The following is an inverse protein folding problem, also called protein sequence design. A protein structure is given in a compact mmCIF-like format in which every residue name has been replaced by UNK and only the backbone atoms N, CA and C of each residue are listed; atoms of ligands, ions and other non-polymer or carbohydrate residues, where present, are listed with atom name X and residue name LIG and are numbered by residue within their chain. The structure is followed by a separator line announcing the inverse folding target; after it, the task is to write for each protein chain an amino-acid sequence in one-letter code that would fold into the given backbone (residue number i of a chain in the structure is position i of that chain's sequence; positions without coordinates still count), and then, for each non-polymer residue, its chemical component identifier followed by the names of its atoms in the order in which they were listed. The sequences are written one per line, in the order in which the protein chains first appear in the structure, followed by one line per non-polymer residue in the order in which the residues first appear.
data_IF_748606347918
#
_entry.id   IF_748606347918
#
_cell.length_a   1.000
_cell.length_b   1.000
_cell.length_c   1.000
_cell.angle_alpha   90.00
_cell.angle_beta   90.00
_cell.angle_gamma   90.00
#
_symmetry.space_group_name_H-M   'P 1'
#
loop_
_entity.id
_entity.type
_entity.pdbx_description
1 polymer ?
#
# COMPACT_ATOMS: atom_id res chain seq x y z
N UNK A 1 7.19 88.85 26.70
CA UNK A 1 8.50 89.65 26.26
C UNK A 1 9.52 89.56 25.61
N UNK A 2 9.45 89.92 24.46
CA UNK A 2 10.67 90.04 23.66
C UNK A 2 11.21 88.69 23.44
N UNK A 3 11.69 88.61 22.11
CA UNK A 3 12.91 88.16 20.89
C UNK A 3 13.94 87.47 21.15
N UNK A 4 14.58 86.60 20.24
CA UNK A 4 15.00 86.48 19.18
C UNK A 4 15.62 85.37 18.07
N UNK A 5 14.65 84.59 17.28
CA UNK A 5 15.36 84.43 16.22
C UNK A 5 17.02 84.13 15.61
N UNK A 6 17.59 83.42 15.04
CA UNK A 6 18.37 83.33 13.89
C UNK A 6 19.29 81.79 14.29
N UNK A 7 19.64 81.31 12.69
CA UNK A 7 19.03 81.50 11.49
C UNK A 7 19.74 79.51 10.60
N UNK A 8 18.35 79.88 9.64
CA UNK A 8 19.62 78.63 8.31
C UNK A 8 19.89 77.58 7.89
N UNK A 9 19.57 76.64 7.61
CA UNK A 9 19.44 76.23 6.22
C UNK A 9 18.75 74.66 6.14
N UNK A 10 17.99 73.88 5.08
CA UNK A 10 18.01 74.08 3.42
C UNK A 10 17.27 73.93 3.06
N UNK A 11 15.71 74.23 2.42
CA UNK A 11 14.63 73.72 1.40
C UNK A 11 14.15 72.52 1.78
N UNK A 12 13.03 72.73 2.09
CA UNK A 12 11.54 71.70 1.44
C UNK A 12 11.65 72.21 0.04
N UNK A 13 11.11 71.05 -1.05
CA UNK A 13 9.94 70.49 -2.25
C UNK A 13 10.52 69.85 -2.94
N UNK A 14 9.07 68.43 -3.04
CA UNK A 14 8.28 68.11 -3.63
C UNK A 14 7.86 67.08 -3.41
N UNK A 15 6.71 67.27 -2.39
CA UNK A 15 5.09 67.37 -2.87
C UNK A 15 5.06 65.73 -3.92
N UNK A 16 3.95 64.74 -3.88
CA UNK A 16 2.68 64.49 -3.06
C UNK A 16 2.54 62.79 -3.06
N UNK A 17 2.06 62.13 -2.09
CA UNK A 17 0.53 62.10 -1.89
C UNK A 17 0.40 60.86 -0.73
N UNK A 18 -0.40 61.82 0.00
CA UNK A 18 -0.89 60.96 1.45
C UNK A 18 -2.07 60.43 1.02
N UNK A 19 -2.84 59.54 1.57
CA UNK A 19 -3.48 58.74 2.33
C UNK A 19 -4.17 57.06 1.63
N UNK A 20 -3.80 56.50 3.48
CA UNK A 20 -4.97 55.60 4.11
C UNK A 20 -4.90 54.34 3.93
N UNK A 21 -4.28 53.29 4.94
CA UNK A 21 -5.53 52.57 5.05
C UNK A 21 -4.51 51.17 6.23
N UNK A 22 -5.19 51.82 7.64
CA UNK A 22 -5.04 50.64 8.64
C UNK A 22 -5.39 49.19 8.52
N UNK A 23 -4.95 48.21 8.38
CA UNK A 23 -5.44 46.35 8.51
C UNK A 23 -4.60 45.42 9.41
N UNK A 24 -5.21 45.41 10.20
CA UNK A 24 -4.30 44.11 11.41
C UNK A 24 -3.88 42.91 10.48
N UNK A 25 -2.54 43.12 11.22
CA UNK A 25 -2.22 41.42 10.70
C UNK A 25 -3.03 40.14 11.59
N UNK A 26 -3.73 39.23 10.67
CA UNK A 26 -4.67 38.28 11.04
C UNK A 26 -3.81 37.47 10.13
N UNK A 27 -3.74 35.77 10.13
CA UNK A 27 -3.58 34.53 9.41
C UNK A 27 -2.10 34.51 8.69
N UNK A 28 -1.34 34.38 8.96
CA UNK A 28 -0.18 33.45 7.88
C UNK A 28 -0.65 32.23 8.42
N UNK A 29 -1.82 31.76 7.45
CA UNK A 29 -2.04 30.43 7.20
C UNK A 29 -1.09 30.15 5.90
N UNK A 30 -0.91 29.15 5.51
CA UNK A 30 0.70 29.05 4.42
C UNK A 30 -0.49 28.01 3.98
N UNK A 31 -1.12 28.83 2.55
CA UNK A 31 -1.84 28.14 1.53
C UNK A 31 -0.45 27.27 1.05
N UNK A 32 -0.54 25.60 1.18
CA UNK A 32 0.10 24.77 0.30
C UNK A 32 0.09 25.17 -1.39
N UNK A 33 0.60 25.77 -1.76
CA UNK A 33 0.64 25.46 -3.64
C UNK A 33 -0.24 24.36 -4.07
N UNK A 34 -1.37 25.03 -4.55
CA UNK A 34 -2.45 24.29 -5.54
C UNK A 34 -1.54 24.69 -6.78
N UNK A 35 -0.82 23.71 -7.32
CA UNK A 35 -0.84 23.45 -8.66
C UNK A 35 -0.65 24.32 -9.22
N UNK A 36 0.17 25.55 -9.44
CA UNK A 36 0.83 26.59 -10.38
C UNK A 36 0.62 26.42 -12.26
N UNK A 37 -0.55 25.86 -11.96
CA UNK A 37 -0.90 25.26 -13.96
C UNK A 37 -2.24 24.24 -13.96
N UNK A 38 -2.74 23.90 -13.02
CA UNK A 38 -4.09 22.64 -12.85
C UNK A 38 -3.22 21.21 -13.18
N UNK A 39 -3.89 20.10 -13.59
CA UNK A 39 -3.19 18.44 -13.95
C UNK A 39 -2.67 18.90 -14.92
N UNK A 40 -1.65 18.09 -14.67
CA UNK A 40 -0.22 18.22 -16.23
C UNK A 40 -0.99 17.30 -16.85
N UNK A 41 -0.76 17.74 -18.17
CA UNK A 41 -1.76 16.80 -19.35
C UNK A 41 -0.96 15.41 -19.59
N UNK A 42 -1.65 14.54 -20.10
CA UNK A 42 -1.51 12.89 -19.78
C UNK A 42 -0.41 12.60 -20.34
N UNK A 43 0.31 13.51 -21.23
CA UNK A 43 1.34 13.29 -22.26
C UNK A 43 2.21 13.95 -21.02
N UNK A 44 2.39 14.82 -20.39
CA UNK A 44 3.36 15.53 -19.00
C UNK A 44 3.33 14.52 -18.14
N UNK A 45 2.38 14.06 -17.44
CA UNK A 45 2.40 12.91 -16.72
C UNK A 45 3.06 11.60 -16.86
N UNK A 46 2.72 10.96 -17.98
CA UNK A 46 3.50 9.65 -18.70
C UNK A 46 5.35 10.05 -18.89
N UNK A 47 5.52 11.40 -19.25
CA UNK A 47 7.10 11.61 -18.88
C UNK A 47 7.76 11.32 -17.84
N UNK A 48 6.67 11.66 -16.62
CA UNK A 48 7.38 12.29 -15.51
C UNK A 48 7.43 10.78 -14.92
N UNK A 49 6.60 9.86 -15.29
CA UNK A 49 6.27 8.61 -15.12
C UNK A 49 7.43 7.70 -15.48
N UNK A 50 7.65 8.38 -16.56
CA UNK A 50 8.78 7.43 -17.29
C UNK A 50 10.15 7.69 -17.19
N UNK A 51 10.45 9.16 -16.26
CA UNK A 51 11.60 9.52 -15.43
C UNK A 51 12.00 8.94 -14.63
N UNK A 52 11.03 8.76 -13.70
CA UNK A 52 10.90 8.32 -12.21
C UNK A 52 11.44 7.22 -12.28
N UNK A 53 10.24 5.99 -12.85
CA UNK A 53 10.33 4.66 -13.87
C UNK A 53 12.09 4.26 -13.91
N UNK A 54 12.74 5.33 -14.67
CA UNK A 54 14.31 5.37 -15.18
C UNK A 54 15.21 5.14 -14.19
N UNK A 55 14.92 6.59 -13.35
CA UNK A 55 15.78 6.79 -12.35
C UNK A 55 15.92 5.55 -11.16
N UNK A 56 14.54 4.89 -10.97
CA UNK A 56 14.47 3.62 -10.39
C UNK A 56 15.35 2.64 -10.68
N UNK A 57 15.32 2.49 -12.25
CA UNK A 57 15.85 1.21 -12.46
C UNK A 57 17.32 1.49 -12.36
N UNK A 58 17.98 2.77 -12.81
CA UNK A 58 19.17 3.14 -12.53
C UNK A 58 19.45 3.00 -10.52
N UNK A 59 18.54 3.33 -9.74
CA UNK A 59 19.20 3.13 -8.41
C UNK A 59 19.10 1.74 -8.03
N UNK A 60 18.77 0.70 -8.78
CA UNK A 60 18.53 -0.77 -8.47
C UNK A 60 19.59 -1.47 -9.16
N UNK A 61 20.09 -1.16 -10.53
CA UNK A 61 20.92 -1.54 -11.83
C UNK A 61 21.68 -2.43 -11.13
N UNK A 62 22.44 -2.58 -9.93
CA UNK A 62 22.88 -3.85 -10.12
C UNK A 62 22.13 -4.63 -9.07
N UNK A 63 21.81 -4.85 -8.14
CA UNK A 63 20.47 -6.04 -7.52
C UNK A 63 20.21 -6.56 -9.02
N UNK A 64 19.23 -5.62 -9.85
CA UNK A 64 18.70 -6.13 -11.06
C UNK A 64 19.79 -6.67 -11.99
N UNK A 65 20.46 -6.80 -12.41
CA UNK A 65 21.31 -7.45 -12.46
C UNK A 65 21.66 -8.72 -11.71
N UNK A 66 22.22 -8.82 -10.57
CA UNK A 66 21.99 -10.04 -9.72
C UNK A 66 20.82 -10.83 -10.47
N UNK A 67 19.54 -10.32 -10.05
CA UNK A 67 18.35 -11.34 -10.46
C UNK A 67 17.76 -11.71 -11.65
N UNK A 68 18.70 -11.05 -13.00
CA UNK A 68 19.06 -11.93 -14.07
C UNK A 68 19.81 -12.60 -14.49
N UNK A 69 21.00 -12.59 -13.53
CA UNK A 69 22.09 -13.86 -13.26
C UNK A 69 21.31 -15.19 -12.52
N UNK A 70 20.47 -14.70 -11.38
CA UNK A 70 20.42 -15.31 -10.42
C UNK A 70 18.66 -15.48 -10.00
N UNK A 71 17.51 -15.76 -10.88
CA UNK A 71 16.62 -15.13 -10.47
C UNK A 71 15.89 -15.33 -9.18
N UNK A 72 16.47 -16.41 -8.11
CA UNK A 72 16.34 -16.87 -7.10
C UNK A 72 16.98 -16.30 -5.42
N UNK A 73 18.14 -14.87 -6.25
CA UNK A 73 18.88 -14.36 -5.36
C UNK A 73 17.62 -13.60 -3.76
N UNK A 74 16.60 -13.70 -4.45
CA UNK A 74 15.92 -12.73 -3.44
C UNK A 74 14.83 -13.90 -2.58
N UNK A 75 15.50 -15.08 -3.02
CA UNK A 75 14.03 -16.16 -2.82
C UNK A 75 14.51 -16.73 -1.09
N UNK A 76 13.51 -17.20 -0.48
CA UNK A 76 13.90 -18.23 0.79
C UNK A 76 14.06 -19.40 1.04
N UNK A 77 14.66 -20.12 2.02
CA UNK A 77 14.59 -21.57 1.75
C UNK A 77 13.40 -21.94 2.28
N UNK A 78 13.06 -23.18 2.36
CA UNK A 78 12.24 -23.63 2.69
C UNK A 78 12.48 -24.08 4.34
N UNK A 79 11.63 -23.89 5.23
CA UNK A 79 11.88 -24.44 6.95
C UNK A 79 12.35 -25.81 7.42
N UNK A 80 12.36 -26.72 6.22
CA UNK A 80 12.77 -27.94 6.78
C UNK A 80 14.54 -27.98 6.05
N UNK A 81 14.60 -26.97 4.87
CA UNK A 81 16.24 -27.14 5.37
C UNK A 81 16.81 -25.92 5.53
N UNK A 82 16.38 -24.73 6.21
CA UNK A 82 16.50 -23.88 7.12
C UNK A 82 17.54 -24.22 8.35
N UNK A 83 18.54 -23.00 8.50
CA UNK A 83 19.81 -22.97 10.14
C UNK A 83 18.89 -22.18 10.66
N UNK A 84 18.72 -22.87 11.96
CA UNK A 84 17.99 -22.05 13.18
C UNK A 84 17.75 -20.81 13.53
N UNK A 85 17.09 -20.10 13.74
CA UNK A 85 17.13 -18.15 13.63
C UNK A 85 17.30 -18.30 12.24
N UNK A 86 17.35 -18.66 11.03
CA UNK A 86 16.88 -17.91 9.73
C UNK A 86 15.55 -18.06 9.38
N UNK A 87 15.49 -16.75 8.18
CA UNK A 87 14.21 -16.35 7.62
C UNK A 87 13.71 -17.69 6.71
N UNK A 88 12.75 -18.26 6.55
CA UNK A 88 11.99 -19.39 5.69
C UNK A 88 11.02 -19.66 5.46
N UNK A 89 10.39 -20.42 5.11
CA UNK A 89 9.06 -20.33 4.32
C UNK A 89 8.39 -21.48 4.87
N UNK A 90 7.33 -21.53 5.29
CA UNK A 90 6.76 -22.85 5.45
C UNK A 90 5.92 -23.74 4.48
N UNK A 91 6.16 -25.52 4.97
CA UNK A 91 5.46 -25.73 3.39
C UNK A 91 4.27 -25.39 3.65
N UNK A 92 3.61 -25.88 2.14
CA UNK A 92 1.48 -25.36 2.00
C UNK A 92 1.19 -26.13 2.68
N UNK A 93 -0.21 -25.17 3.34
CA UNK A 93 -0.97 -25.89 3.90
C UNK A 93 -2.12 -26.96 2.77
N UNK A 94 -2.37 -28.38 4.27
CA UNK A 94 -3.24 -28.91 3.46
C UNK A 94 -4.29 -28.73 2.66
N UNK A 95 -4.67 -29.17 1.86
CA UNK A 95 -5.92 -29.07 1.23
C UNK A 95 -7.67 -29.22 2.57
N UNK A 96 -8.15 -27.93 2.17
CA UNK A 96 -9.45 -28.12 3.04
C UNK A 96 -10.32 -28.66 2.75
N UNK A 97 -11.15 -29.01 3.47
CA UNK A 97 -12.39 -29.66 4.14
C UNK A 97 -13.96 -28.68 2.98
N UNK A 98 -14.69 -29.52 3.33
CA UNK A 98 -15.99 -28.37 2.65
C UNK A 98 -17.28 -27.77 4.22
N UNK A 99 -16.09 -28.23 4.94
CA UNK A 99 -17.06 -27.95 6.00
C UNK A 99 -16.30 -27.05 6.47
N UNK A 100 -16.97 -25.70 7.21
CA UNK A 100 -16.62 -24.75 8.35
C UNK A 100 -17.96 -23.38 8.37
N UNK A 101 -17.86 -23.38 9.66
CA UNK A 101 -18.40 -21.88 10.30
C UNK A 101 -17.56 -20.96 10.00
N UNK A 102 -18.00 -19.66 10.10
CA UNK A 102 -17.02 -18.59 10.44
C UNK A 102 -16.04 -18.16 11.74
N UNK A 103 -14.61 -18.57 11.35
CA UNK A 103 -14.00 -18.52 12.34
C UNK A 103 -13.19 -16.92 12.73
N UNK A 104 -11.90 -16.58 13.32
CA UNK A 104 -11.54 -15.78 14.00
C UNK A 104 -11.28 -14.73 12.28
N UNK A 105 -11.31 -13.34 12.78
CA UNK A 105 -10.28 -12.47 11.86
C UNK A 105 -9.56 -11.98 12.29
N UNK A 106 -7.90 -12.22 11.49
CA UNK A 106 -6.90 -11.81 11.59
C UNK A 106 -6.42 -11.22 10.42
N UNK A 107 -5.39 -9.78 10.72
CA UNK A 107 -4.66 -9.06 9.79
C UNK A 107 -3.31 -9.11 9.82
N UNK A 108 -2.59 -9.37 9.12
CA UNK A 108 -0.88 -8.38 9.20
C UNK A 108 -0.99 -7.45 8.36
N UNK A 109 -0.86 -6.13 8.86
CA UNK A 109 -0.49 -4.49 7.99
C UNK A 109 0.98 -4.35 7.83
N UNK A 110 1.69 -4.33 7.14
CA UNK A 110 3.23 -3.51 6.70
C UNK A 110 2.88 -2.18 5.98
N UNK A 111 3.64 -1.26 6.84
CA UNK A 111 4.12 0.11 6.38
C UNK A 111 5.62 0.31 6.79
N UNK A 112 6.09 0.22 5.40
CA UNK A 112 7.60 0.76 5.29
C UNK A 112 7.82 2.40 5.03
N UNK A 113 8.07 2.97 5.92
CA UNK A 113 8.67 4.84 4.86
C UNK A 113 9.71 4.80 5.36
N UNK A 114 10.83 4.45 6.44
CA UNK A 114 11.87 5.86 6.71
C UNK A 114 13.17 4.90 6.24
N UNK A 115 13.03 4.64 5.03
CA UNK A 115 14.45 3.79 4.38
C UNK A 115 15.44 4.30 4.21
N UNK A 116 16.16 3.73 4.50
CA UNK A 116 17.88 4.12 4.71
C UNK A 116 18.52 4.53 2.93
N UNK A 117 19.11 5.94 3.15
CA UNK A 117 19.72 5.83 1.70
C UNK A 117 20.26 4.72 1.09
N UNK A 118 20.42 4.94 -0.27
CA UNK A 118 19.85 6.11 -1.13
C UNK A 118 18.34 5.59 -1.80
N UNK A 119 17.28 4.72 -0.80
CA UNK A 119 16.26 4.46 -1.21
C UNK A 119 15.38 5.68 -0.50
N UNK A 120 14.89 6.06 -1.36
CA UNK A 120 13.38 7.25 -1.04
C UNK A 120 13.05 6.80 -0.16
N UNK A 121 12.53 7.61 1.05
CA UNK A 121 11.82 7.21 2.00
C UNK A 121 10.13 7.92 1.40
N UNK A 122 9.45 7.54 2.22
CA UNK A 122 7.94 7.47 2.12
C UNK A 122 7.24 8.10 3.33
N UNK A 123 6.48 8.84 2.90
CA UNK A 123 5.65 9.59 3.91
C UNK A 123 4.36 8.99 4.58
N UNK A 124 3.67 8.08 3.51
CA UNK A 124 2.06 7.56 4.08
C UNK A 124 2.25 6.29 4.53
N UNK A 125 2.96 5.18 4.08
CA UNK A 125 2.42 3.86 5.26
C UNK A 125 2.02 3.74 6.09
N UNK A 126 2.93 4.43 6.71
CA UNK A 126 2.88 4.16 8.20
C UNK A 126 1.48 4.92 8.64
N UNK A 127 1.22 5.71 8.36
CA UNK A 127 -0.35 6.37 8.42
C UNK A 127 -1.52 6.00 7.85
N UNK A 128 -1.35 4.88 6.87
CA UNK A 128 -1.75 4.12 5.94
C UNK A 128 -2.36 3.07 6.84
N UNK A 129 -1.56 2.25 7.20
CA UNK A 129 -1.63 1.33 8.25
C UNK A 129 -2.30 1.76 9.49
N UNK A 130 -1.93 2.23 9.88
CA UNK A 130 -2.35 2.82 11.53
C UNK A 130 -4.26 2.85 11.66
N UNK A 131 -5.04 3.87 10.30
CA UNK A 131 -6.04 4.04 9.82
C UNK A 131 -6.82 2.89 9.50
N UNK A 132 -6.23 2.05 8.78
CA UNK A 132 -6.85 0.84 8.46
C UNK A 132 -6.98 -0.41 9.70
N UNK A 133 -5.76 -0.30 10.34
CA UNK A 133 -6.00 -0.89 11.36
C UNK A 133 -7.21 -0.77 12.37
N UNK A 134 -7.30 0.26 13.31
CA UNK A 134 -8.49 0.94 13.28
C UNK A 134 -9.80 0.42 12.87
N UNK A 135 -9.90 0.74 11.55
CA UNK A 135 -11.55 0.41 11.03
C UNK A 135 -11.21 -1.21 11.57
N UNK A 136 -10.45 -2.28 10.62
CA UNK A 136 -10.52 -3.30 10.85
C UNK A 136 -11.11 -4.01 12.26
N UNK A 137 -9.99 -3.19 13.54
CA UNK A 137 -10.42 -3.18 14.86
C UNK A 137 -12.18 -3.06 14.74
N UNK A 138 -12.02 -2.14 14.79
CA UNK A 138 -13.74 -1.52 15.33
C UNK A 138 -14.99 -2.25 15.35
N UNK A 139 -14.55 -1.71 13.39
CA UNK A 139 -16.19 -2.10 12.68
C UNK A 139 -16.18 -3.43 12.22
N UNK A 140 -14.75 -4.78 11.71
CA UNK A 140 -15.14 -5.73 11.76
C UNK A 140 -14.38 -6.65 12.43
N UNK A 141 -13.65 -6.56 13.46
CA UNK A 141 -13.49 -7.49 14.37
C UNK A 141 -11.94 -8.31 14.35
N UNK A 142 -11.08 -7.51 13.41
CA UNK A 142 -10.13 -7.83 13.36
C UNK A 142 -8.93 -8.21 14.56
N UNK A 143 -8.14 -9.35 14.35
CA UNK A 143 -6.82 -9.50 15.45
C UNK A 143 -6.03 -8.91 14.57
N UNK A 144 -5.43 -8.08 14.92
CA UNK A 144 -4.51 -6.83 13.98
C UNK A 144 -3.43 -6.85 13.77
N UNK A 145 -2.11 -7.16 14.00
CA UNK A 145 -0.67 -6.83 14.13
C UNK A 145 0.25 -6.02 12.94
N UNK A 146 0.87 -5.25 13.25
CA UNK A 146 0.99 -3.94 12.33
C UNK A 146 2.39 -4.05 12.41
N UNK A 147 3.16 -4.20 11.35
CA UNK A 147 4.63 -4.06 11.72
C UNK A 147 5.44 -2.45 10.82
N UNK A 148 5.61 -1.84 11.20
CA UNK A 148 6.39 -0.44 11.06
C UNK A 148 7.81 -0.63 10.62
N UNK A 149 8.89 -0.01 9.11
CA UNK A 149 9.76 -0.16 8.93
C UNK A 149 10.53 -1.35 9.57
N UNK A 150 9.69 -2.32 8.86
CA UNK A 150 10.11 -3.83 8.66
C UNK A 150 10.94 -4.30 8.05
N UNK A 151 12.47 -4.97 7.96
CA UNK A 151 13.25 -6.05 7.59
C UNK A 151 12.68 -6.91 6.97
N UNK A 152 13.11 -8.09 6.07
CA UNK A 152 12.71 -9.10 5.32
C UNK A 152 12.54 -9.81 6.19
N UNK A 153 13.56 -9.94 7.23
CA UNK A 153 13.39 -11.20 8.42
C UNK A 153 12.09 -11.02 9.17
N UNK A 154 11.84 -9.79 9.50
CA UNK A 154 10.05 -10.03 10.34
C UNK A 154 9.03 -9.66 9.24
N UNK A 155 9.35 -9.86 8.30
CA UNK A 155 8.28 -9.82 7.64
C UNK A 155 7.65 -10.97 7.29
N UNK A 156 9.06 -12.38 7.20
CA UNK A 156 8.92 -13.55 6.88
C UNK A 156 8.25 -14.33 7.73
N UNK A 157 9.16 -13.23 9.03
CA UNK A 157 8.58 -14.19 10.62
C UNK A 157 7.29 -13.86 11.00
N UNK A 158 6.81 -12.40 10.42
CA UNK A 158 5.24 -12.74 10.74
C UNK A 158 4.47 -13.21 10.16
N UNK A 159 4.38 -13.50 8.62
CA UNK A 159 3.97 -13.71 7.75
C UNK A 159 3.88 -15.89 7.94
N UNK A 160 4.74 -16.16 8.83
CA UNK A 160 5.24 -17.98 9.12
C UNK A 160 4.60 -17.96 10.43
N UNK A 161 4.13 -16.59 11.20
CA UNK A 161 3.12 -17.19 12.24
C UNK A 161 2.31 -16.80 12.14
N UNK A 162 1.85 -16.35 11.31
CA UNK A 162 0.15 -16.02 10.87
C UNK A 162 -0.01 -17.42 10.33
N UNK A 163 0.71 -18.03 9.45
CA UNK A 163 0.43 -19.41 9.28
C UNK A 163 0.40 -20.28 9.96
N UNK A 164 1.15 -20.46 11.27
CA UNK A 164 0.99 -20.96 12.06
C UNK A 164 -0.02 -21.16 13.13
N UNK A 165 -0.54 -20.03 13.07
CA UNK A 165 -1.51 -19.63 14.43
C UNK A 165 -2.75 -19.33 13.64
N UNK A 166 -3.02 -19.29 12.33
CA UNK A 166 -4.58 -19.22 11.65
C UNK A 166 -5.26 -20.68 11.39
N UNK A 167 -6.77 -20.77 11.83
CA UNK A 167 -6.97 -22.11 11.58
C UNK A 167 -7.68 -21.96 10.09
N UNK A 168 -8.28 -23.17 9.62
CA UNK A 168 -8.82 -22.83 8.31
C UNK A 168 -10.35 -22.85 8.42
N UNK A 169 -10.58 -22.09 9.30
CA UNK A 169 -12.09 -21.21 8.83
C UNK A 169 -11.90 -19.90 9.82
N UNK A 170 -10.90 -19.56 9.44
CA UNK A 170 -10.58 -17.89 9.62
C UNK A 170 -10.35 -17.17 8.77
N UNK A 171 -10.58 -15.58 8.58
CA UNK A 171 -10.19 -14.71 7.37
C UNK A 171 -8.99 -14.22 7.72
N UNK A 172 -8.14 -14.03 7.06
CA UNK A 172 -6.87 -12.79 6.69
C UNK A 172 -6.58 -12.24 5.88
N UNK A 173 -6.64 -10.95 6.48
CA UNK A 173 -5.99 -9.91 5.54
C UNK A 173 -4.75 -10.11 5.55
N UNK A 174 -3.84 -9.18 4.49
CA UNK A 174 -2.12 -9.36 4.69
C UNK A 174 -2.17 -7.47 3.68
N UNK A 175 -1.81 -6.15 4.26
CA UNK A 175 -1.93 -4.76 3.28
C UNK A 175 -0.16 -5.41 3.76
N UNK A 176 0.69 -4.67 2.55
CA UNK A 176 1.82 -4.28 2.48
C UNK A 176 1.67 -2.84 2.02
N UNK A 177 1.72 -1.35 2.75
CA UNK A 177 2.52 -0.70 2.10
C UNK A 177 3.60 -0.19 1.97
N UNK A 178 4.50 0.11 0.91
CA UNK A 178 5.69 0.52 0.81
C UNK A 178 6.44 0.81 -0.50
N UNK A 179 8.15 0.57 -0.53
CA UNK A 179 8.46 0.21 -2.21
C UNK A 179 8.39 -0.76 -2.75
N UNK A 180 7.96 -1.11 -4.04
CA UNK A 180 8.17 -2.38 -4.76
C UNK A 180 8.65 -1.89 -5.76
N UNK A 181 9.21 -3.17 -6.53
CA UNK A 181 9.94 -3.14 -8.19
C UNK A 181 9.53 -4.12 -9.17
N UNK A 182 8.92 -3.93 -10.01
CA UNK A 182 8.80 -4.80 -11.33
C UNK A 182 9.56 -4.85 -12.31
N UNK A 183 10.29 -6.31 -12.58
CA UNK A 183 11.38 -6.52 -13.84
C UNK A 183 10.03 -6.70 -14.60
N UNK A 184 10.06 -6.02 -16.01
CA UNK A 184 9.41 -6.10 -16.75
C UNK A 184 9.76 -7.58 -17.86
N UNK A 185 11.07 -7.50 -17.70
CA UNK A 185 11.28 -8.48 -18.30
C UNK A 185 11.93 -9.84 -18.30
N UNK A 186 11.54 -10.07 -17.45
CA UNK A 186 11.07 -11.60 -16.49
C UNK A 186 9.47 -11.33 -15.92
N UNK A 187 8.73 -10.40 -15.99
CA UNK A 187 7.51 -10.05 -15.29
C UNK A 187 7.47 -11.04 -13.88
N UNK A 188 8.93 -10.24 -13.00
CA UNK A 188 9.16 -10.38 -11.65
C UNK A 188 8.83 -9.31 -11.13
N UNK A 189 8.71 -9.70 -9.98
CA UNK A 189 9.41 -8.48 -8.71
C UNK A 189 8.72 -8.70 -7.14
N UNK A 190 9.07 -7.81 -6.86
CA UNK A 190 9.42 -7.76 -5.11
C UNK A 190 8.66 -6.27 -4.39
N UNK A 191 8.74 -6.75 -3.10
CA UNK A 191 8.63 -5.62 -2.25
C UNK A 191 9.85 -5.36 -1.50
N UNK A 192 10.53 -4.43 -1.35
CA UNK A 192 11.17 -3.11 -1.19
C UNK A 192 10.93 -3.50 0.41
N UNK A 193 11.83 -4.34 1.35
CA UNK A 193 11.83 -3.98 3.11
C UNK A 193 12.79 -2.87 3.43
N UNK A 194 12.93 -2.61 4.54
CA UNK A 194 13.54 -1.57 4.84
C UNK A 194 15.07 -1.60 4.73
N UNK A 195 15.03 -2.78 5.05
CA UNK A 195 16.65 -3.58 4.66
C UNK A 195 16.68 -4.24 3.47
N UNK A 196 16.62 -3.50 2.74
CA UNK A 196 16.58 -3.71 1.09
C UNK A 196 18.16 -3.36 0.86
N UNK A 197 18.85 -3.51 -0.03
CA UNK A 197 20.22 -3.07 -1.11
C UNK A 197 19.63 -3.01 -2.33
N UNK A 198 20.06 -1.62 -2.52
CA UNK A 198 20.15 -1.79 -4.06
C UNK A 198 21.41 -1.87 -4.66
N UNK A 199 22.04 -2.68 -4.39
CA UNK A 199 23.18 -3.47 -4.47
C UNK A 199 22.89 -4.75 -5.44
N UNK A 200 22.33 -5.47 -4.17
CA UNK A 200 21.79 -6.98 -4.24
C UNK A 200 20.14 -7.14 -3.43
N UNK A 201 19.84 -8.22 -4.34
CA UNK A 201 18.01 -8.65 -4.02
C UNK A 201 18.53 -9.44 -2.82
N UNK A 202 19.32 -9.70 -2.32
CA UNK A 202 19.07 -10.65 -0.99
C UNK A 202 17.99 -10.51 0.15
N UNK A 203 17.79 -9.12 0.46
CA UNK A 203 16.68 -8.65 1.34
C UNK A 203 15.52 -7.85 0.91
N UNK A 204 15.35 -8.65 -0.67
CA UNK A 204 13.84 -8.52 -1.11
C UNK A 204 12.90 -9.34 -1.17
N UNK A 205 12.09 -9.43 -1.14
CA UNK A 205 10.86 -10.78 -0.67
C UNK A 205 10.24 -10.80 -2.16
N UNK A 206 10.39 -11.60 -3.12
CA UNK A 206 9.69 -11.59 -4.48
C UNK A 206 8.57 -12.37 -4.55
N UNK A 207 7.62 -12.18 -5.27
CA UNK A 207 6.22 -12.44 -5.76
C UNK A 207 6.41 -14.20 -5.31
N UNK A 208 6.72 -14.57 -5.59
CA UNK A 208 6.91 -16.12 -5.53
C UNK A 208 7.33 -16.65 -4.10
N UNK A 209 7.80 -16.09 -3.40
CA UNK A 209 7.93 -16.23 -2.21
C UNK A 209 6.55 -15.48 -1.18
N UNK A 210 5.88 -14.83 -1.35
CA UNK A 210 4.89 -14.46 -1.26
C UNK A 210 3.38 -14.99 -1.77
N UNK A 211 3.42 -15.53 -2.38
CA UNK A 211 2.89 -16.75 -3.01
C UNK A 211 2.74 -17.79 -1.87
N UNK A 212 4.13 -18.37 -1.40
CA UNK A 212 4.53 -19.45 -0.84
C UNK A 212 3.88 -18.58 0.54
N UNK A 213 3.93 -18.22 1.20
CA UNK A 213 3.57 -17.67 2.45
C UNK A 213 2.19 -17.52 2.25
N UNK A 214 1.39 -16.95 1.30
CA UNK A 214 -0.17 -17.15 1.36
C UNK A 214 -0.53 -18.60 0.99
N UNK A 215 0.31 -19.29 0.55
CA UNK A 215 -0.37 -21.27 0.39
C UNK A 215 0.08 -21.32 1.59
N UNK A 216 0.61 -21.08 2.62
CA UNK A 216 0.92 -21.54 4.03
C UNK A 216 -0.10 -21.17 5.07
N UNK A 217 -0.44 -20.68 4.36
CA UNK A 217 -1.61 -19.62 5.39
C UNK A 217 -2.95 -20.54 5.23
N UNK A 218 -3.16 -21.74 6.51
CA UNK A 218 -4.48 -22.77 5.77
C UNK A 218 -5.72 -21.88 5.89
N UNK A 219 -6.09 -20.75 6.34
CA UNK A 219 -7.44 -20.29 6.45
C UNK A 219 -8.52 -20.11 4.61
N UNK A 220 -9.64 -20.31 4.80
CA UNK A 220 -10.20 -20.67 3.56
C UNK A 220 -10.38 -19.41 2.74
N UNK A 221 -10.11 -17.99 3.44
CA UNK A 221 -10.30 -16.74 3.02
C UNK A 221 -9.42 -16.01 3.21
N UNK A 222 -8.49 -15.45 2.22
CA UNK A 222 -6.83 -14.86 2.27
C UNK A 222 -7.25 -13.82 1.63
N UNK A 223 -7.02 -12.48 1.45
CA UNK A 223 -6.60 -11.19 0.59
C UNK A 223 -5.19 -10.50 0.96
N UNK A 224 -4.45 -10.24 -0.26
CA UNK A 224 -3.41 -9.38 0.25
C UNK A 224 -4.10 -8.04 -0.70
N UNK A 225 -3.69 -7.09 0.02
CA UNK A 225 -3.95 -5.40 -0.21
C UNK A 225 -2.15 -5.36 -0.41
N UNK A 226 -1.91 -4.94 -1.65
CA UNK A 226 -0.94 -4.49 -1.79
C UNK A 226 -1.01 -2.71 -2.33
N UNK A 227 -0.57 -1.96 -1.70
CA UNK A 227 -0.38 -0.74 -2.01
C UNK A 227 1.02 -0.55 -2.33
N UNK A 228 1.64 -0.45 -3.16
CA UNK A 228 2.74 -1.14 -3.93
C UNK A 228 3.04 -1.41 -5.33
N UNK A 229 3.89 -0.48 -6.19
CA UNK A 229 4.25 -0.30 -7.63
C UNK A 229 4.43 -1.98 -8.59
N UNK A 230 3.81 -3.06 -7.55
CA UNK A 230 4.11 -4.59 -8.06
C UNK A 230 3.26 -5.91 -7.97
N UNK A 231 1.86 -4.83 -7.37
CA UNK A 231 1.21 -6.31 -7.32
C UNK A 231 0.04 -6.57 -8.19
N UNK A 232 0.33 -5.87 -9.61
CA UNK A 232 -0.10 -6.27 -10.95
C UNK A 232 0.15 -7.80 -11.38
N UNK A 233 1.30 -8.02 -10.58
CA UNK A 233 1.55 -9.43 -11.44
C UNK A 233 0.99 -10.68 -11.04
N UNK A 234 0.64 -10.64 -9.31
CA UNK A 234 0.05 -11.53 -8.91
C UNK A 234 -1.41 -11.51 -9.31
N UNK A 235 -1.93 -10.07 -9.59
CA UNK A 235 -3.57 -10.09 -10.42
C UNK A 235 -3.49 -10.90 -11.42
N UNK A 236 -2.48 -10.89 -12.11
CA UNK A 236 -2.56 -11.55 -13.56
C UNK A 236 -2.47 -13.15 -13.67
N UNK A 237 -2.64 -13.79 -13.08
CA UNK A 237 -2.87 -15.49 -12.75
C UNK A 237 -4.30 -15.50 -13.34
N UNK A 238 -4.90 -14.88 -12.13
CA UNK A 238 -6.35 -14.90 -13.13
C UNK A 238 -7.33 -13.22 -12.28
N UNK A 239 -7.28 -12.81 -13.25
CA UNK A 239 -8.23 -11.24 -13.19
C UNK A 239 -9.73 -11.46 -12.73
N UNK A 240 -10.37 -11.29 -11.87
CA UNK A 240 -11.36 -11.45 -12.00
C UNK A 240 -12.11 -9.80 -12.34
N UNK A 241 -13.17 -10.12 -13.54
CA UNK A 241 -13.90 -9.32 -14.15
C UNK A 241 -15.07 -8.55 -13.75
N UNK A 242 -15.69 -9.78 -12.87
CA UNK A 242 -17.11 -9.62 -11.90
C UNK A 242 -16.98 -10.48 -10.86
N UNK A 243 -17.65 -10.06 -9.41
CA UNK A 243 -17.75 -10.22 -8.66
C UNK A 243 -18.69 -11.58 -8.82
N UNK A 244 -18.36 -12.57 -8.06
CA UNK A 244 -19.35 -13.76 -7.81
C UNK A 244 -20.48 -13.71 -7.80
N UNK A 245 -20.97 -14.03 -8.40
CA UNK A 245 -22.61 -14.13 -8.11
C UNK A 245 -23.10 -15.39 -7.40
N UNK A 246 -22.33 -15.79 -6.68
CA UNK A 246 -22.52 -16.68 -5.64
C UNK A 246 -23.13 -16.24 -4.65
N UNK A 247 -23.55 -17.02 -3.39
CA UNK A 247 -24.08 -16.63 -2.23
C UNK A 247 -23.32 -16.60 -1.14
N UNK A 248 -23.35 -16.26 -0.17
CA UNK A 248 -22.39 -16.02 1.32
C UNK A 248 -21.87 -17.61 1.32
N UNK A 249 -22.51 -18.43 1.47
CA UNK A 249 -22.47 -19.79 2.04
C UNK A 249 -21.87 -20.81 0.74
N UNK A 250 -21.96 -20.40 -0.34
CA UNK A 250 -20.92 -20.97 -1.61
C UNK A 250 -19.86 -20.19 -1.78
N UNK A 251 -19.26 -18.78 -1.41
CA UNK A 251 -18.22 -18.36 -1.25
C UNK A 251 -16.88 -19.14 0.01
N UNK A 252 -18.05 -19.36 1.22
CA UNK A 252 -17.41 -19.58 2.26
C UNK A 252 -16.97 -21.03 2.45
N UNK A 253 -17.86 -22.04 1.39
CA UNK A 253 -16.81 -23.43 1.09
C UNK A 253 -16.20 -23.58 0.11
N UNK A 254 -15.53 -22.20 -0.58
CA UNK A 254 -14.38 -22.28 -1.40
C UNK A 254 -13.06 -21.84 -0.78
N UNK A 255 -12.12 -22.13 -0.92
CA UNK A 255 -10.76 -21.34 -0.19
C UNK A 255 -10.70 -20.26 -1.63
N UNK A 256 -10.58 -18.88 -1.20
CA UNK A 256 -10.30 -17.66 -1.49
C UNK A 256 -8.89 -17.37 -1.67
N UNK A 257 -8.08 -17.30 -1.96
CA UNK A 257 -6.69 -15.96 -2.11
C UNK A 257 -7.01 -15.51 -3.12
N UNK A 258 -6.60 -13.83 -2.73
CA UNK A 258 -6.79 -12.96 -3.77
C UNK A 258 -6.23 -12.10 -3.32
N UNK A 259 -5.96 -10.73 -4.22
CA UNK A 259 -4.94 -10.04 -4.40
C UNK A 259 -5.68 -8.63 -4.77
N UNK A 260 -5.94 -7.51 -4.45
CA UNK A 260 -5.73 -5.98 -4.64
C UNK A 260 -4.97 -5.66 -4.70
N UNK A 261 -4.36 -4.19 -5.55
CA UNK A 261 -3.24 -3.70 -5.86
C UNK A 261 -3.65 -2.63 -6.19
N UNK A 262 -3.03 -1.73 -5.40
CA UNK A 262 -2.72 0.24 -5.94
C UNK A 262 -2.71 0.38 -7.41
N UNK A 263 -1.84 -0.64 -8.26
CA UNK A 263 -1.52 -0.75 -9.93
C UNK A 263 -0.83 0.49 -9.96
N UNK A 264 0.02 0.15 -10.77
CA UNK A 264 1.01 1.59 -11.60
C UNK A 264 2.43 0.83 -11.03
N UNK A 265 3.27 2.31 -11.73
CA UNK A 265 4.49 2.21 -11.55
C UNK A 265 5.47 2.58 -10.18
N UNK A 266 4.36 3.42 -9.13
CA UNK A 266 5.37 4.41 -8.49
C UNK A 266 4.34 3.75 -7.23
N UNK A 267 4.67 4.30 -5.84
CA UNK A 267 4.13 4.51 -4.89
C UNK A 267 3.25 5.81 -4.88
N UNK A 268 2.58 5.58 -4.88
CA UNK A 268 1.14 6.98 -4.94
C UNK A 268 1.94 8.28 -4.71
N UNK A 269 1.58 9.51 -5.46
CA UNK A 269 1.94 10.79 -5.56
C UNK A 269 2.75 11.18 -4.02
N UNK A 270 3.61 11.38 -3.26
CA UNK A 270 3.69 12.10 -2.13
C UNK A 270 2.80 12.95 -1.48
N UNK A 271 2.20 13.07 -2.52
CA UNK A 271 1.13 15.04 -2.55
C UNK A 271 -0.29 13.69 -1.70
N UNK A 272 -0.23 12.84 -1.83
CA UNK A 272 -1.72 12.16 -1.39
C UNK A 272 -2.78 12.45 -1.07
N UNK A 273 -3.58 11.86 0.32
CA UNK A 273 -5.06 12.98 0.26
C UNK A 273 -5.20 12.31 1.43
N UNK A 274 -4.99 13.66 2.56
CA UNK A 274 -5.50 13.65 3.89
C UNK A 274 -4.45 13.15 4.22
N UNK A 275 -3.17 12.96 4.23
CA UNK A 275 -2.26 12.44 4.98
C UNK A 275 -2.28 11.05 4.46
N UNK A 276 -2.55 9.85 3.66
CA UNK A 276 -2.72 8.86 3.06
C UNK A 276 -2.38 8.78 1.36
N UNK A 277 -1.80 7.90 0.55
CA UNK A 277 -1.59 7.54 -0.24
C UNK A 277 -3.19 7.78 -0.62
N UNK A 278 -3.35 8.22 -1.99
CA UNK A 278 -4.70 7.78 -2.80
C UNK A 278 -5.06 6.77 -2.95
N UNK A 279 -4.65 5.39 -3.44
CA UNK A 279 -5.31 4.40 -2.75
C UNK A 279 -5.86 3.87 -1.33
N UNK A 280 -4.64 4.35 -0.48
CA UNK A 280 -5.01 3.32 0.94
C UNK A 280 -6.33 4.77 1.43
N UNK A 281 -6.15 6.11 1.03
CA UNK A 281 -7.44 6.64 0.97
C UNK A 281 -8.85 6.17 0.61
N UNK A 282 -8.88 6.16 -0.52
CA UNK A 282 -9.55 5.29 -1.32
C UNK A 282 -10.45 4.25 -0.61
N UNK A 283 -9.04 3.42 -0.21
CA UNK A 283 -9.86 1.74 0.61
C UNK A 283 -10.56 2.12 1.88
N UNK A 284 -9.73 3.33 2.81
CA UNK A 284 -10.00 3.92 4.00
C UNK A 284 -11.90 3.94 3.93
N UNK A 285 -12.08 4.93 2.99
CA UNK A 285 -13.70 5.52 2.47
C UNK A 285 -14.27 4.46 1.99
N UNK A 286 -14.25 2.98 1.27
CA UNK A 286 -14.43 2.23 0.95
C UNK A 286 -15.05 1.41 1.93
N UNK A 287 -13.96 1.31 2.75
CA UNK A 287 -14.28 0.38 4.21
C UNK A 287 -14.73 1.05 5.12
N UNK A 288 -15.22 2.14 5.36
CA UNK A 288 -15.88 3.17 5.81
C UNK A 288 -17.60 3.08 5.53
N UNK A 289 -17.79 2.76 4.69
CA UNK A 289 -19.11 2.78 3.88
C UNK A 289 -19.48 1.24 3.65
N UNK A 290 -18.89 0.20 4.47
CA UNK A 290 -19.50 -1.20 4.31
C UNK A 290 -20.33 -1.23 5.96
N UNK A 291 -21.32 -1.85 5.28
CA UNK A 291 -22.08 -1.93 6.65
C UNK A 291 -22.84 -3.35 6.43
N UNK A 292 -22.95 -3.88 7.38
CA UNK A 292 -23.23 -5.82 7.33
C UNK A 292 -22.08 -6.51 6.36
N UNK A 293 -22.22 -6.16 5.33
CA UNK A 293 -20.77 -6.80 4.89
C UNK A 293 -20.69 -6.80 3.40
N UNK A 294 -19.54 -7.07 2.65
CA UNK A 294 -19.48 -6.75 1.33
C UNK A 294 -18.77 -8.00 0.78
N UNK A 295 -18.41 -8.20 -0.60
CA UNK A 295 -17.67 -9.07 -1.02
C UNK A 295 -16.59 -8.49 -1.73
N UNK A 296 -14.67 -8.75 -1.66
CA UNK A 296 -14.12 -8.46 -1.89
C UNK A 296 -13.99 -7.84 -3.17
N UNK A 297 -14.84 -8.10 -4.26
CA UNK A 297 -14.67 -7.46 -5.64
C UNK A 297 -15.84 -5.70 -5.35
N UNK A 298 -16.72 -6.10 -4.63
CA UNK A 298 -17.53 -5.01 -4.31
C UNK A 298 -16.74 -3.85 -3.87
N UNK A 299 -15.76 -3.72 -2.89
CA UNK A 299 -15.17 -3.17 -2.13
C UNK A 299 -13.74 -2.73 -3.32
N UNK A 300 -12.77 -3.75 -4.01
CA UNK A 300 -11.99 -3.63 -5.16
C UNK A 300 -12.79 -2.43 -6.65
N UNK A 301 -14.24 -2.38 -6.96
CA UNK A 301 -14.71 -1.40 -7.34
C UNK A 301 -14.40 -0.16 -6.84
N UNK A 302 -15.49 -0.08 -5.62
CA UNK A 302 -15.11 1.41 -5.11
C UNK A 302 -13.99 1.64 -5.06
N UNK A 303 -13.25 1.10 -4.53
CA UNK A 303 -11.58 1.75 -4.65
C UNK A 303 -11.01 2.08 -6.16
N UNK A 304 -11.51 1.26 -7.37
CA UNK A 304 -11.06 1.37 -8.22
C UNK A 304 -11.46 2.73 -9.02
N UNK A 305 -12.94 2.98 -8.63
CA UNK A 305 -13.46 3.90 -9.52
C UNK A 305 -12.94 5.38 -8.99
N UNK A 306 -12.80 5.68 -7.35
CA UNK A 306 -12.35 6.20 -6.33
C UNK A 306 -11.16 6.64 -6.69
N UNK A 307 -9.94 5.59 -7.49
CA UNK A 307 -8.67 5.86 -7.52
C UNK A 307 -8.69 6.83 -8.67
N UNK A 308 -9.40 6.12 -9.70
CA UNK A 308 -9.51 6.65 -11.27
C UNK A 308 -9.75 8.14 -11.48
N UNK A 309 -10.87 8.30 -10.36
CA UNK A 309 -10.92 9.81 -10.54
C UNK A 309 -10.35 10.83 -10.05
N UNK A 310 -9.08 10.39 -9.12
CA UNK A 310 -8.52 11.58 -8.51
C UNK A 310 -7.02 11.74 -9.29
N UNK A 311 -6.69 10.51 -9.89
CA UNK A 311 -5.76 9.79 -10.01
C UNK A 311 -5.44 9.18 -10.99
N UNK A 312 -4.59 9.30 -12.46
CA UNK A 312 -4.15 8.25 -13.83
C UNK A 312 -3.97 6.81 -13.41
N UNK A 313 -4.19 6.13 -11.91
CA UNK A 313 -3.75 4.91 -11.89
C UNK A 313 -5.00 4.14 -11.64
N UNK A 314 -4.46 2.63 -11.90
CA UNK A 314 -5.71 1.35 -12.35
C UNK A 314 -5.37 0.54 -11.08
N UNK A 315 -6.16 0.59 -10.39
CA UNK A 315 -6.22 -0.64 -9.06
C UNK A 315 -6.41 -1.94 -10.17
N UNK A 316 -5.94 -3.02 -9.65
CA UNK A 316 -6.06 -4.40 -10.13
C UNK A 316 -6.25 -5.47 -8.89
N UNK A 317 -7.56 -6.53 -9.21
CA UNK A 317 -8.25 -7.37 -8.31
C UNK A 317 -8.09 -8.58 -9.22
N UNK A 318 -7.53 -9.60 -8.42
CA UNK A 318 -7.22 -11.06 -8.86
C UNK A 318 -7.27 -11.83 -8.39
N UNK A 319 -7.58 -13.41 -8.36
CA UNK A 319 -7.11 -14.90 -7.40
C UNK A 319 -5.68 -14.98 -8.13
N UNK A 320 -5.01 -15.90 -6.76
CA UNK A 320 -3.46 -16.21 -7.15
C UNK A 320 -4.03 -17.85 -6.84
N UNK A 321 -3.62 -18.19 -8.03
CA UNK A 321 -4.05 -19.59 -8.64
C UNK A 321 -3.50 -20.87 -7.56
N UNK A 322 -2.14 -20.80 -8.07
CA UNK A 322 -0.45 -21.17 -7.49
C UNK A 322 -0.89 -20.77 -5.72
N UNK A 323 -1.37 -19.86 -5.05
CA UNK A 323 -1.56 -20.02 -3.93
C UNK A 323 -2.89 -20.69 -3.16
N UNK A 324 -3.22 -21.70 -4.26
CA UNK A 324 -4.59 -22.68 -3.94
C UNK A 324 -6.24 -22.10 -3.65
N UNK A 325 -6.09 -21.03 -4.66
CA UNK A 325 -7.18 -19.98 -4.96
C UNK A 325 -8.45 -21.18 -5.67
N UNK A 326 -9.43 -21.22 -5.20
CA UNK A 326 -10.50 -22.53 -6.03
C UNK A 326 -11.24 -21.42 -6.78
N UNK A 327 -11.99 -21.55 -7.75
CA UNK A 327 -13.04 -21.33 -8.82
C UNK A 327 -14.46 -20.97 -8.07
N UNK A 328 -14.37 -19.23 -8.78
CA UNK A 328 -15.75 -18.88 -7.61
C UNK A 328 -15.63 -17.95 -6.48
N UNK A 329 -14.46 -18.43 -5.77
CA UNK A 329 -13.90 -17.95 -4.25
C UNK A 329 -13.72 -16.18 -4.39
N UNK A 330 -14.49 -15.36 -3.61
CA UNK A 330 -14.19 -14.41 -3.40
C UNK A 330 -13.84 -14.22 -1.56
N UNK A 331 -13.46 -12.98 -1.14
CA UNK A 331 -13.05 -12.59 0.59
C UNK A 331 -14.10 -12.10 0.50
N UNK A 332 -15.05 -12.60 2.00
CA UNK A 332 -15.94 -11.68 2.46
C UNK A 332 -15.46 -10.88 3.57
N UNK A 333 -15.50 -9.15 3.52
CA UNK A 333 -15.71 -9.06 4.73
C UNK A 333 -16.92 -8.41 5.10
N UNK A 334 -17.26 -8.63 6.64
CA UNK A 334 -18.17 -8.41 7.33
C UNK A 334 -18.08 -7.44 8.21
N UNK A 335 -19.13 -6.38 8.59
CA UNK A 335 -18.79 -5.23 9.54
C UNK A 335 -19.47 -6.52 11.03
N UNK A 336 -18.76 -6.25 12.36
CA UNK A 336 -18.86 -6.14 13.27
C UNK A 336 -20.51 -6.13 13.93
N UNK A 337 -21.18 -7.14 13.65
CA UNK A 337 -22.55 -6.91 14.52
C UNK A 337 -22.31 -6.52 15.94
N UNK A 338 -21.65 -5.23 16.49
CA UNK A 338 -21.85 -4.45 17.62
C UNK A 338 -22.92 -5.10 18.26
N UNK A 339 -22.95 -5.95 19.31
CA UNK A 339 -24.58 -6.10 19.98
C UNK A 339 -24.47 -4.70 21.04
N UNK A 340 -24.90 -3.46 21.09
CA UNK A 340 -25.27 -2.52 21.68
C UNK A 340 -25.53 -3.12 23.33
#
# INVERSE_FOLDING_TARGET
MERKVIVNNLKTLVFSVLFLFFATAEALAQTRPMFIGGPPGMAQWRAVQMQRRQSRTLLYQQALEELRQNPKAADLPDCSGAPPGKACIPAAAPALDTSGTAGKKRALLIGNNDYPLPIPQLETPIHDIRKIADLLKTRFGYEVQALTNAGKADIAAALKQMAREVGKNDSVLVMYAGHGYLMEDSNMGFWIPIDASVKTAANWISNTDITRFLQAIPARQVILISDSCFSGTLTKEQQIKSGASLSRDEILKRRSVLVMSSGGDEPVSDEGKDGHSIFAWSLIHALSRVEGGTVGYNLYRQVHDQVRTEYPQEPNYGAVLSAGHSEGGDYLLEASTVRQ
#
